data_IF_375086357487
#
_entry.id   IF_375086357487
#
_cell.length_a   1.000
_cell.length_b   1.000
_cell.length_c   1.000
_cell.angle_alpha   90.00
_cell.angle_beta   90.00
_cell.angle_gamma   90.00
#
_symmetry.space_group_name_H-M   'P 1'
#
loop_
_entity.id
_entity.type
_entity.pdbx_description
1 polymer ?
#
# COMPACT_ATOMS: atom_id res chain seq x y z
N UNK A 1 -10.84 4.12 31.49
CA UNK A 1 -9.49 2.86 31.62
C UNK A 1 -8.44 3.88 30.48
N UNK A 2 -7.37 4.29 30.39
CA UNK A 2 -6.38 4.94 30.01
C UNK A 2 -4.90 3.68 29.80
N UNK A 3 -4.70 3.59 28.53
CA UNK A 3 -3.64 2.64 28.35
C UNK A 3 -2.57 3.59 26.87
N UNK A 4 -1.63 4.38 27.76
CA UNK A 4 -0.93 4.84 27.00
C UNK A 4 0.06 3.78 25.78
N UNK A 5 -0.07 4.01 24.77
CA UNK A 5 0.74 3.09 23.87
C UNK A 5 2.14 3.43 23.37
N UNK A 6 3.22 3.00 23.91
CA UNK A 6 4.83 3.48 23.22
C UNK A 6 5.11 3.48 21.92
N UNK A 7 5.81 4.28 21.48
CA UNK A 7 5.87 4.36 20.10
C UNK A 7 7.82 4.16 20.11
N UNK A 8 7.88 4.65 20.87
CA UNK A 8 9.89 4.59 21.25
C UNK A 8 10.57 3.96 22.51
N UNK A 9 11.21 3.48 22.60
CA UNK A 9 12.02 2.88 24.10
C UNK A 9 11.77 4.17 25.07
N UNK A 10 12.51 5.30 24.70
CA UNK A 10 12.27 6.72 25.69
C UNK A 10 10.93 6.91 26.00
N UNK A 11 10.08 6.41 25.38
CA UNK A 11 8.65 6.83 26.05
C UNK A 11 8.38 5.82 26.58
N UNK A 12 8.69 4.49 26.82
CA UNK A 12 8.72 3.52 27.91
C UNK A 12 9.49 3.62 29.20
N UNK A 13 10.82 4.57 28.97
CA UNK A 13 11.53 4.90 30.38
C UNK A 13 10.64 5.83 30.95
N UNK A 14 10.39 7.16 29.93
CA UNK A 14 9.49 8.71 30.80
C UNK A 14 7.85 7.55 31.61
N UNK A 15 7.65 6.47 31.22
CA UNK A 15 6.23 5.98 32.00
C UNK A 15 6.45 5.73 32.93
N UNK A 16 7.48 4.77 32.76
CA UNK A 16 8.59 4.29 34.04
C UNK A 16 8.67 4.76 35.39
N UNK A 17 9.60 5.84 35.21
CA UNK A 17 9.51 6.93 35.76
C UNK A 17 8.70 7.68 36.33
N UNK A 18 7.72 7.83 35.34
CA UNK A 18 6.72 8.83 36.30
C UNK A 18 6.10 7.87 37.53
N UNK A 19 5.76 6.82 37.15
CA UNK A 19 4.67 5.38 37.81
C UNK A 19 5.69 5.27 38.97
N UNK A 20 7.23 5.66 38.94
CA UNK A 20 7.26 5.51 40.29
C UNK A 20 7.35 6.75 41.25
N UNK A 21 7.81 7.68 40.56
CA UNK A 21 7.19 9.23 41.19
C UNK A 21 5.83 9.09 42.08
N UNK A 22 5.01 8.67 41.17
CA UNK A 22 3.34 8.59 41.46
C UNK A 22 3.29 7.27 42.56
N UNK A 23 3.98 6.50 42.57
CA UNK A 23 3.61 5.05 43.18
C UNK A 23 2.60 4.53 42.79
N UNK A 24 2.55 4.65 41.42
CA UNK A 24 1.57 4.33 40.71
C UNK A 24 1.75 2.59 39.60
N UNK A 25 0.99 1.71 39.66
CA UNK A 25 1.36 0.24 38.27
C UNK A 25 0.36 1.11 37.31
N UNK A 26 1.43 1.33 35.96
CA UNK A 26 0.90 2.34 34.90
C UNK A 26 0.15 1.00 33.90
N UNK A 27 -1.07 0.77 33.12
CA UNK A 27 -1.71 0.01 32.31
C UNK A 27 -1.10 0.58 30.64
N UNK A 28 0.16 -0.38 30.71
CA UNK A 28 0.71 -0.41 29.19
C UNK A 28 0.45 -0.79 27.83
N UNK A 29 0.79 0.00 27.13
CA UNK A 29 0.72 -0.70 25.12
C UNK A 29 2.23 -0.78 24.76
N UNK A 30 2.37 -1.78 23.79
CA UNK A 30 3.46 -0.91 22.87
C UNK A 30 2.71 -1.64 21.41
N UNK A 31 3.15 -0.88 20.56
CA UNK A 31 3.47 -0.60 19.22
C UNK A 31 4.47 -1.41 18.98
N UNK A 32 4.64 -2.79 17.96
CA UNK A 32 5.56 -3.22 17.59
C UNK A 32 5.05 -3.17 16.04
N UNK A 33 6.66 -3.18 15.25
CA UNK A 33 7.28 -3.17 14.26
C UNK A 33 6.89 -4.98 13.77
N UNK A 34 6.08 -4.89 12.70
CA UNK A 34 5.98 -6.26 11.69
C UNK A 34 6.62 -5.97 11.00
N UNK A 35 7.19 -7.52 9.99
CA UNK A 35 8.05 -7.62 9.44
C UNK A 35 6.89 -7.43 7.93
N UNK A 36 5.57 -7.60 7.78
CA UNK A 36 4.34 -7.42 7.21
C UNK A 36 4.30 -6.03 6.63
N UNK A 37 4.10 -6.06 5.19
CA UNK A 37 3.94 -4.55 4.79
C UNK A 37 2.81 -4.22 4.20
N UNK A 38 2.10 -3.21 4.34
CA UNK A 38 0.56 -2.66 3.77
C UNK A 38 0.91 -2.46 2.05
N UNK A 39 0.06 -2.72 1.79
CA UNK A 39 0.31 -2.67 0.02
C UNK A 39 -0.27 -0.96 -0.25
N UNK A 40 0.03 -0.55 -0.70
CA UNK A 40 -0.89 1.07 -1.20
C UNK A 40 0.38 2.54 -0.84
N UNK A 41 -0.09 3.18 -1.30
CA UNK A 41 0.83 4.85 -1.18
C UNK A 41 1.20 5.02 0.03
N UNK A 42 1.21 4.02 1.27
CA UNK A 42 1.79 5.02 2.37
C UNK A 42 2.37 3.48 3.08
N UNK A 43 2.92 2.67 2.35
CA UNK A 43 3.87 1.98 2.63
C UNK A 43 5.03 1.98 3.55
N UNK A 44 5.67 3.33 3.37
CA UNK A 44 6.59 3.65 4.88
C UNK A 44 6.45 3.58 6.00
N UNK A 45 4.99 3.86 6.28
CA UNK A 45 4.15 3.85 7.76
C UNK A 45 4.38 2.47 8.33
N UNK A 46 4.54 1.46 7.95
CA UNK A 46 4.59 0.03 7.84
C UNK A 46 5.94 -0.40 7.65
N UNK A 47 5.88 -1.99 8.10
CA UNK A 47 7.21 -2.62 8.13
C UNK A 47 8.11 -2.37 9.05
N UNK A 48 9.50 -2.64 8.88
CA UNK A 48 10.66 -2.75 9.40
C UNK A 48 11.12 -1.57 10.17
N UNK A 49 11.00 -0.41 8.49
CA UNK A 49 11.27 0.63 8.19
C UNK A 49 10.72 1.61 8.88
N UNK A 50 9.74 1.23 9.29
CA UNK A 50 8.88 2.48 9.70
C UNK A 50 9.46 2.91 10.90
N UNK A 51 9.40 4.69 10.84
CA UNK A 51 9.71 5.50 11.41
C UNK A 51 8.79 5.40 13.35
N UNK A 52 7.83 4.72 12.95
CA UNK A 52 6.87 4.32 14.23
C UNK A 52 6.70 3.27 14.83
N UNK A 53 6.55 2.85 16.48
CA UNK A 53 6.48 1.50 16.65
C UNK A 53 7.81 0.53 17.18
N UNK A 54 8.19 -0.12 18.04
CA UNK A 54 9.55 -0.34 18.85
C UNK A 54 9.57 -1.71 17.68
N UNK A 55 11.01 -2.35 18.27
CA UNK A 55 11.31 -3.51 17.66
C UNK A 55 10.93 -4.61 18.37
N UNK A 56 10.33 -6.23 17.90
CA UNK A 56 10.36 -7.34 18.73
C UNK A 56 11.59 -7.24 19.74
N UNK A 57 13.20 -6.83 19.32
CA UNK A 57 13.88 -7.08 20.54
C UNK A 57 13.77 -6.07 21.37
N UNK A 58 13.04 -4.50 21.21
CA UNK A 58 12.83 -3.85 22.15
C UNK A 58 11.46 -3.98 23.08
N UNK A 59 10.25 -4.28 22.48
CA UNK A 59 9.50 -5.34 22.76
C UNK A 59 9.64 -6.10 24.30
N UNK A 60 10.66 -7.13 23.86
CA UNK A 60 11.13 -7.98 25.20
C UNK A 60 11.96 -7.43 25.57
N UNK A 61 12.80 -6.60 25.60
CA UNK A 61 13.79 -5.93 26.48
C UNK A 61 12.91 -5.00 27.37
N UNK A 62 12.20 -4.13 26.88
CA UNK A 62 10.50 -3.38 27.71
C UNK A 62 10.26 -4.54 28.86
N UNK A 63 9.43 -5.44 28.35
CA UNK A 63 9.39 -6.71 29.15
C UNK A 63 9.83 -7.21 30.17
N UNK A 64 11.33 -7.24 29.69
CA UNK A 64 12.26 -7.95 30.51
C UNK A 64 12.52 -7.03 31.85
N UNK A 65 12.25 -5.44 31.33
CA UNK A 65 12.31 -4.83 32.44
C UNK A 65 11.34 -4.33 33.46
N UNK A 66 10.07 -4.61 32.90
CA UNK A 66 8.85 -4.75 33.85
C UNK A 66 8.97 -6.22 34.33
N UNK A 67 9.14 -6.92 34.28
CA UNK A 67 9.41 -8.31 34.66
C UNK A 67 10.43 -8.25 35.92
N UNK A 68 11.09 -7.68 35.63
CA UNK A 68 12.41 -7.34 36.83
C UNK A 68 12.24 -6.86 38.01
N UNK A 69 11.16 -5.75 37.77
CA UNK A 69 10.38 -4.26 38.53
C UNK A 69 9.31 -4.98 39.34
N UNK A 70 8.75 -6.26 38.77
CA UNK A 70 7.60 -7.58 39.12
C UNK A 70 6.52 -6.57 39.08
N UNK A 71 6.03 -6.27 37.71
CA UNK A 71 5.25 -5.32 36.75
C UNK A 71 4.96 -6.13 35.19
N UNK A 72 5.19 -7.33 35.07
CA UNK A 72 4.61 -8.27 33.86
C UNK A 72 3.07 -7.94 33.61
N UNK A 73 2.63 -7.56 34.57
CA UNK A 73 1.24 -7.71 34.28
C UNK A 73 0.54 -6.53 33.59
N UNK A 74 1.55 -5.47 34.12
CA UNK A 74 1.32 -4.01 33.27
C UNK A 74 1.21 -3.59 32.13
N UNK A 75 1.92 -4.89 31.59
CA UNK A 75 1.97 -4.66 29.39
C UNK A 75 0.84 -5.13 29.17
N UNK A 76 -0.22 -5.16 28.94
CA UNK A 76 -1.79 -5.31 29.07
C UNK A 76 -2.44 -5.11 27.33
N UNK A 77 -1.56 -4.32 26.64
CA UNK A 77 -1.88 -4.33 25.13
C UNK A 77 -0.84 -4.06 24.20
N UNK A 78 -1.06 -4.99 22.77
CA UNK A 78 -0.06 -5.07 22.05
C UNK A 78 -0.62 -4.19 20.75
N UNK A 79 -0.24 -3.33 19.90
CA UNK A 79 -0.48 -2.81 19.01
C UNK A 79 0.36 -2.87 17.72
N UNK A 80 -0.02 -2.98 16.34
CA UNK A 80 0.57 -2.87 15.30
C UNK A 80 -0.02 -1.65 14.29
N UNK A 81 0.05 -1.12 13.28
CA UNK A 81 -0.59 -0.93 12.71
C UNK A 81 0.17 -0.77 10.98
N UNK A 82 -0.14 -1.37 9.87
CA UNK A 82 -0.56 -1.24 8.47
C UNK A 82 0.23 -0.34 7.46
N UNK A 83 -0.23 0.70 7.83
CA UNK A 83 -0.86 1.84 7.21
C UNK A 83 -1.91 2.25 6.63
N UNK A 84 -2.10 3.08 5.30
CA UNK A 84 -3.56 3.69 5.35
C UNK A 84 -3.79 3.44 3.91
N UNK A 85 -5.19 2.96 3.44
CA UNK A 85 -5.93 2.87 2.62
C UNK A 85 -5.38 1.58 1.86
N UNK A 86 -5.58 0.12 2.96
CA UNK A 86 -4.90 -0.80 2.69
C UNK A 86 -5.90 -1.52 1.44
N UNK A 87 -5.26 -1.85 0.16
CA UNK A 87 -6.22 -2.21 -0.92
C UNK A 87 -5.63 -3.80 -0.80
N UNK A 88 -5.50 -4.08 -0.06
CA UNK A 88 -5.16 -5.89 -0.62
C UNK A 88 -4.99 -6.64 0.69
N UNK A 89 -6.27 -7.62 1.19
CA UNK A 89 -6.35 -8.40 2.43
C UNK A 89 -5.54 -9.54 2.61
N UNK A 90 -4.76 -10.02 1.54
CA UNK A 90 -3.47 -10.16 1.79
C UNK A 90 -2.62 -9.78 3.10
N UNK A 91 -2.37 -8.54 2.18
CA UNK A 91 -1.40 -7.42 3.73
C UNK A 91 -1.79 -7.86 4.93
N UNK A 92 -3.07 -8.04 5.57
CA UNK A 92 -3.96 -7.84 6.39
C UNK A 92 -3.57 -8.68 6.85
N UNK A 93 -4.21 -10.06 6.22
CA UNK A 93 -3.84 -11.71 6.97
C UNK A 93 -2.37 -11.77 7.13
N UNK A 94 -1.10 -11.55 6.79
CA UNK A 94 0.08 -12.17 6.79
C UNK A 94 -0.03 -11.52 8.45
N UNK A 95 -0.44 -9.69 8.72
CA UNK A 95 0.00 -9.23 9.52
C UNK A 95 -0.69 -9.84 10.75
N UNK A 96 -1.87 -10.46 10.77
CA UNK A 96 -2.67 -10.59 11.87
C UNK A 96 -1.80 -11.55 12.39
N UNK A 97 -1.12 -12.72 11.41
CA UNK A 97 -0.72 -13.99 11.79
C UNK A 97 0.34 -13.71 12.51
N UNK A 98 1.20 -12.65 11.95
CA UNK A 98 2.58 -12.18 13.02
C UNK A 98 2.31 -11.64 14.19
N UNK A 99 1.63 -10.82 14.64
CA UNK A 99 1.02 -9.77 15.56
C UNK A 99 0.52 -10.87 15.80
N UNK A 100 -0.53 -11.80 15.73
CA UNK A 100 -1.06 -12.66 17.06
C UNK A 100 0.46 -13.93 17.51
N UNK A 101 1.23 -14.18 16.70
CA UNK A 101 2.36 -15.08 17.46
C UNK A 101 3.04 -13.93 18.29
N UNK A 102 3.20 -12.97 18.48
CA UNK A 102 3.97 -12.56 19.05
C UNK A 102 3.10 -11.74 20.39
N UNK A 103 1.68 -11.52 19.95
CA UNK A 103 1.24 -12.02 21.58
C UNK A 103 0.94 -12.98 22.16
N UNK A 104 0.92 -14.23 21.83
CA UNK A 104 1.11 -15.54 22.43
C UNK A 104 2.82 -15.72 22.71
N UNK A 105 3.17 -15.46 22.33
CA UNK A 105 4.76 -15.47 22.87
C UNK A 105 5.30 -14.63 23.67
N UNK A 106 4.68 -13.68 24.00
CA UNK A 106 4.77 -12.33 25.86
C UNK A 106 3.49 -12.77 26.05
N UNK A 107 2.90 -13.64 25.75
CA UNK A 107 1.51 -14.08 26.44
C UNK A 107 2.23 -15.29 27.80
N UNK A 108 2.85 -16.24 27.03
CA UNK A 108 3.83 -17.70 27.29
C UNK A 108 5.11 -17.30 27.88
N UNK A 109 5.66 -16.14 28.12
CA UNK A 109 6.48 -15.53 29.11
C UNK A 109 6.12 -14.83 30.27
N UNK A 110 4.85 -14.40 30.35
CA UNK A 110 4.04 -13.98 31.64
C UNK A 110 4.02 -12.62 31.80
N UNK A 111 3.84 -11.80 29.88
CA UNK A 111 3.41 -10.87 30.28
C UNK A 111 1.47 -10.68 30.04
N UNK A 112 1.12 -9.48 30.90
CA UNK A 112 -0.49 -9.47 31.05
C UNK A 112 -1.31 -9.19 30.37
N UNK A 113 -1.28 -9.59 28.92
CA UNK A 113 -1.88 -9.08 27.86
C UNK A 113 -3.21 -9.29 27.96
N UNK A 114 -4.44 -8.24 27.11
CA UNK A 114 -5.23 -8.77 27.49
C UNK A 114 -6.23 -8.41 26.00
N UNK A 115 -5.01 -7.25 25.50
CA UNK A 115 -5.85 -6.40 24.34
C UNK A 115 -4.98 -6.45 23.22
N UNK A 116 -5.53 -6.88 22.23
CA UNK A 116 -4.51 -6.74 20.39
C UNK A 116 -4.72 -5.87 19.80
N UNK A 117 -4.85 -4.54 19.85
CA UNK A 117 -5.27 -3.59 18.44
C UNK A 117 -4.65 -3.70 17.50
N UNK A 118 -5.45 -3.77 16.30
CA UNK A 118 -5.20 -4.46 14.90
C UNK A 118 -4.75 -3.23 13.87
N UNK A 119 -4.81 -1.88 14.71
CA UNK A 119 -4.87 -0.23 14.39
C UNK A 119 -5.87 0.06 13.14
N UNK A 120 -5.56 1.05 12.69
CA UNK A 120 -6.27 0.95 11.50
C UNK A 120 -5.83 0.79 9.80
N UNK A 121 -6.22 1.55 9.07
CA UNK A 121 -6.16 1.85 7.63
C UNK A 121 -6.68 0.70 6.66
N UNK A 122 -8.09 0.29 7.16
CA UNK A 122 -8.88 -0.01 5.91
C UNK A 122 -8.93 0.38 4.81
N UNK A 123 -9.21 0.15 3.92
CA UNK A 123 -9.06 0.62 2.46
C UNK A 123 -10.78 0.88 2.27
N UNK A 124 -11.10 2.17 1.51
CA UNK A 124 -12.46 2.65 1.04
C UNK A 124 -12.12 2.35 -0.88
N UNK A 125 -13.18 1.67 -1.18
CA UNK A 125 -13.40 1.86 -2.74
C UNK A 125 -13.57 2.76 -3.13
N UNK A 126 -13.35 4.04 -3.33
CA UNK A 126 -13.45 5.16 -3.35
C UNK A 126 -13.71 5.00 -5.18
N UNK A 127 -13.37 4.62 -6.22
CA UNK A 127 -13.48 3.97 -7.45
C UNK A 127 -14.74 3.28 -7.77
N UNK A 128 -14.90 2.43 -7.43
CA UNK A 128 -15.82 1.35 -7.05
C UNK A 128 -15.84 -0.29 -8.18
N UNK A 129 -14.06 0.27 -8.63
CA UNK A 129 -13.24 -1.27 -8.80
C UNK A 129 -13.16 -2.38 -8.21
N UNK A 130 -13.28 -2.36 -6.59
CA UNK A 130 -13.26 -3.77 -5.88
C UNK A 130 -11.74 -4.54 -6.09
N UNK A 131 -11.15 -3.51 -6.44
CA UNK A 131 -9.70 -4.24 -6.89
C UNK A 131 -8.50 -4.04 -5.90
N UNK A 132 -7.18 -4.04 -6.06
CA UNK A 132 -5.82 -3.81 -5.47
C UNK A 132 -5.11 -1.89 -5.91
N UNK A 133 -5.91 -1.83 -6.59
CA UNK A 133 -5.89 -0.13 -6.74
C UNK A 133 -5.15 0.81 -5.62
N UNK A 134 -4.54 1.83 -6.06
CA UNK A 134 -4.54 2.40 -4.62
C UNK A 134 -6.00 3.06 -4.09
N UNK A 135 -7.01 3.67 -5.17
CA UNK A 135 -8.23 4.41 -4.30
C UNK A 135 -9.57 3.35 -4.32
N UNK A 136 -8.77 2.05 -4.35
CA UNK A 136 -9.86 0.99 -3.94
C UNK A 136 -9.18 -0.07 -3.20
N UNK A 137 -10.00 -1.32 -2.76
CA UNK A 137 -9.81 -2.37 -1.92
C UNK A 137 -10.47 -3.64 -2.43
N UNK A 138 -10.09 -4.96 -2.55
CA UNK A 138 -10.44 -5.78 -3.09
C UNK A 138 -10.85 -6.84 -1.75
N UNK A 139 -11.83 -6.21 -0.52
CA UNK A 139 -12.38 -7.10 0.24
C UNK A 139 -13.45 -5.72 1.01
N UNK A 140 -14.56 -7.16 1.49
CA UNK A 140 -15.30 -6.29 2.16
C UNK A 140 -15.42 -5.80 3.67
N UNK A 141 -16.05 -5.00 4.70
CA UNK A 141 -15.86 -4.99 5.75
C UNK A 141 -16.11 -6.40 6.13
N UNK A 142 -16.82 -7.15 5.83
CA UNK A 142 -17.35 -8.07 6.93
C UNK A 142 -16.34 -9.45 6.54
N UNK A 143 -15.57 -9.48 5.32
CA UNK A 143 -14.21 -10.47 4.88
C UNK A 143 -13.32 -9.87 6.07
N UNK A 144 -12.49 -8.57 6.42
CA UNK A 144 -12.12 -8.05 7.21
C UNK A 144 -12.56 -8.26 8.54
N UNK A 145 -13.23 -8.45 8.80
CA UNK A 145 -13.41 -8.84 10.11
C UNK A 145 -13.43 -10.38 10.45
N UNK A 146 -13.59 -11.20 9.85
CA UNK A 146 -14.13 -12.52 9.85
C UNK A 146 -12.66 -13.02 9.96
N UNK A 147 -11.73 -12.17 8.93
CA UNK A 147 -10.41 -12.76 8.72
C UNK A 147 -9.54 -11.95 10.04
N UNK A 148 -9.74 -11.23 10.84
CA UNK A 148 -9.17 -10.32 12.04
C UNK A 148 -9.18 -12.08 12.93
N UNK A 149 -10.95 -12.03 13.49
CA UNK A 149 -11.42 -13.34 14.44
C UNK A 149 -10.47 -14.33 13.85
N UNK A 150 -10.81 -14.92 12.63
CA UNK A 150 -10.18 -16.42 12.48
C UNK A 150 -8.63 -16.81 12.90
N UNK A 151 -8.27 -15.10 12.47
CA UNK A 151 -6.34 -15.79 12.37
C UNK A 151 -6.12 -15.71 13.86
N UNK A 152 -6.46 -14.73 14.28
CA UNK A 152 -6.27 -14.36 16.06
C UNK A 152 -6.94 -15.74 16.61
N UNK A 153 -8.02 -15.92 16.40
CA UNK A 153 -8.70 -17.13 17.15
C UNK A 153 -7.56 -18.28 16.84
N UNK A 154 -7.26 -18.92 15.64
CA UNK A 154 -6.64 -19.54 15.40
C UNK A 154 -5.36 -20.28 16.00
N UNK A 155 -4.10 -18.82 15.77
CA UNK A 155 -3.13 -18.63 16.59
C UNK A 155 -3.48 -19.20 17.93
N UNK A 156 -3.51 -18.10 18.70
CA UNK A 156 -3.96 -18.62 19.99
C UNK A 156 -4.78 -19.65 20.61
N UNK A 157 -5.45 -20.60 19.81
CA UNK A 157 -5.78 -21.96 19.77
C UNK A 157 -4.53 -23.19 19.83
N UNK A 158 -3.86 -22.44 18.92
CA UNK A 158 -2.89 -23.50 18.46
C UNK A 158 -1.51 -23.13 19.70
N UNK A 159 -1.19 -22.33 20.82
CA UNK A 159 -0.32 -21.91 21.48
C UNK A 159 -1.13 -21.98 22.80
N UNK A 160 -2.59 -22.71 23.05
CA UNK A 160 -3.32 -22.59 23.90
C UNK A 160 -3.28 -20.88 24.77
N UNK A 161 -3.32 -20.36 24.34
CA UNK A 161 -3.54 -18.91 24.79
C UNK A 161 -4.95 -18.59 24.46
N UNK A 162 -5.35 -17.65 25.90
CA UNK A 162 -6.60 -17.31 26.16
C UNK A 162 -6.73 -15.70 24.62
N UNK A 163 -8.24 -15.88 24.09
CA UNK A 163 -8.06 -14.97 22.68
C UNK A 163 -8.13 -13.69 23.32
N UNK A 164 -7.59 -12.60 22.75
CA UNK A 164 -7.76 -11.06 23.55
C UNK A 164 -8.99 -10.62 23.04
N UNK A 165 -9.25 -9.17 23.56
CA UNK A 165 -9.94 -8.25 23.27
C UNK A 165 -9.75 -7.71 22.27
N UNK A 166 -10.10 -7.47 21.14
CA UNK A 166 -9.85 -7.01 19.53
C UNK A 166 -9.87 -5.98 19.51
N UNK A 167 -9.23 -4.80 19.52
CA UNK A 167 -10.09 -3.04 19.20
C UNK A 167 -9.03 -2.99 17.54
N UNK A 168 -9.51 -2.04 16.83
CA UNK A 168 -9.77 -1.84 15.35
C UNK A 168 -10.14 -0.28 15.24
N UNK A 169 -9.26 0.43 14.87
CA UNK A 169 -8.90 1.80 14.82
C UNK A 169 -9.72 2.25 12.89
N UNK A 170 -10.89 1.77 13.26
CA UNK A 170 -11.60 1.91 11.86
C UNK A 170 -12.13 2.97 11.51
N UNK A 171 -11.50 4.41 11.49
CA UNK A 171 -11.98 6.05 11.41
C UNK A 171 -12.53 6.09 9.91
N UNK A 172 -11.96 5.80 9.16
CA UNK A 172 -11.50 5.59 7.69
C UNK A 172 -13.09 5.27 6.88
N UNK A 173 -12.95 3.96 7.21
CA UNK A 173 -14.06 3.26 7.04
C UNK A 173 -15.67 3.26 7.80
N UNK A 174 -15.16 4.12 8.37
CA UNK A 174 -17.16 4.52 9.40
C UNK A 174 -16.91 5.74 8.51
N UNK A 175 -16.03 6.79 8.92
CA UNK A 175 -16.40 8.30 8.27
C UNK A 175 -16.42 8.47 6.51
N UNK A 176 -15.67 7.49 5.90
CA UNK A 176 -15.66 8.13 4.11
C UNK A 176 -16.63 8.19 3.66
N UNK A 177 -18.02 8.07 3.96
CA UNK A 177 -19.05 7.73 3.62
C UNK A 177 -19.89 8.79 4.05
N UNK A 178 -19.68 9.70 4.50
CA UNK A 178 -20.84 11.27 5.31
C UNK A 178 -20.84 11.48 4.39
N UNK A 179 -20.37 11.71 3.15
CA UNK A 179 -20.73 12.64 2.22
C UNK A 179 -20.04 12.41 0.73
N UNK A 180 -21.11 13.01 -0.02
CA UNK A 180 -20.74 11.99 -1.62
C UNK A 180 -20.80 13.40 -2.83
N UNK A 181 -19.72 14.28 -3.32
CA UNK A 181 -19.50 14.60 -4.40
C UNK A 181 -20.01 14.13 -5.45
N UNK A 182 -21.41 14.90 -6.47
CA UNK A 182 -21.66 14.58 -7.45
C UNK A 182 -21.32 15.90 -8.45
N UNK A 183 -20.97 15.57 -9.57
CA UNK A 183 -20.03 16.57 -10.60
C UNK A 183 -20.88 15.96 -11.98
N UNK A 184 -20.48 16.62 -13.08
CA UNK A 184 -20.90 16.45 -14.51
C UNK A 184 -19.63 16.57 -15.42
N UNK A 185 -19.05 15.80 -15.89
CA UNK A 185 -17.87 15.56 -16.65
C UNK A 185 -18.40 16.49 -18.05
N UNK A 186 -17.30 17.84 -18.27
CA UNK A 186 -17.72 18.68 -18.93
C UNK A 186 -17.09 18.66 -19.93
N UNK A 187 -15.66 16.94 -19.93
CA UNK A 187 -15.27 16.85 -20.93
C UNK A 187 -13.75 15.83 -20.51
N UNK A 188 -13.54 15.22 -21.38
CA UNK A 188 -11.95 14.35 -21.17
C UNK A 188 -11.00 14.93 -21.80
N UNK A 189 -10.07 14.96 -21.94
CA UNK A 189 -8.36 15.78 -21.74
C UNK A 189 -7.94 14.01 -22.73
N UNK A 190 -7.77 13.42 -23.64
CA UNK A 190 -7.18 12.31 -24.52
C UNK A 190 -6.45 12.72 -25.42
N UNK A 191 -5.79 11.68 -25.36
CA UNK A 191 -5.21 11.97 -26.60
C UNK A 191 -6.06 12.15 -27.82
N UNK A 192 -5.82 13.20 -28.69
CA UNK A 192 -6.75 13.75 -29.82
C UNK A 192 -7.30 12.62 -30.40
N UNK A 193 -8.55 13.11 -31.05
CA UNK A 193 -8.89 12.10 -32.09
C UNK A 193 -7.63 12.10 -33.13
N UNK A 194 -7.69 10.57 -33.87
CA UNK A 194 -6.62 10.37 -35.18
C UNK A 194 -6.91 11.58 -35.87
N UNK A 195 -6.02 12.71 -36.03
CA UNK A 195 -6.39 14.01 -36.80
C UNK A 195 -4.71 13.30 -37.75
N UNK A 196 -4.85 12.94 -38.49
CA UNK A 196 -4.42 13.67 -39.71
C UNK A 196 -2.88 12.81 -40.16
N UNK A 197 -2.71 11.96 -39.30
CA UNK A 197 -1.55 11.25 -39.81
C UNK A 197 -1.37 11.70 -41.84
N UNK A 198 0.33 12.04 -41.91
CA UNK A 198 0.48 12.01 -43.30
C UNK A 198 0.11 10.57 -43.96
N UNK A 199 0.17 11.00 -45.46
CA UNK A 199 -0.19 9.90 -46.62
C UNK A 199 1.46 8.94 -46.36
N UNK A 200 2.24 9.75 -46.52
CA UNK A 200 3.92 9.61 -47.06
C UNK A 200 5.04 10.26 -45.49
N UNK A 201 5.75 9.54 -44.95
CA UNK A 201 6.82 9.94 -44.49
C UNK A 201 7.42 11.07 -44.83
N UNK A 202 8.33 12.01 -44.68
CA UNK A 202 8.86 13.36 -44.73
C UNK A 202 9.83 12.42 -45.45
N UNK A 203 10.64 12.74 -46.78
CA UNK A 203 12.19 12.50 -47.01
C UNK A 203 12.93 12.37 -45.86
N UNK A 204 12.93 13.16 -45.24
CA UNK A 204 14.42 13.96 -44.23
C UNK A 204 14.30 13.46 -42.91
N UNK A 205 13.16 12.18 -42.73
CA UNK A 205 12.66 12.04 -41.36
C UNK A 205 13.90 11.13 -40.79
N UNK A 206 13.97 11.31 -39.41
CA UNK A 206 14.98 10.82 -38.84
C UNK A 206 14.79 9.37 -38.31
N UNK A 207 15.67 8.62 -37.95
CA UNK A 207 15.73 7.26 -38.01
C UNK A 207 14.42 6.97 -36.78
N UNK A 208 14.24 7.09 -35.55
CA UNK A 208 13.44 7.22 -34.69
C UNK A 208 11.71 7.12 -35.37
N UNK A 209 11.80 8.06 -36.29
CA UNK A 209 10.29 8.37 -37.13
C UNK A 209 10.11 7.48 -37.91
N UNK A 210 11.26 7.15 -38.46
CA UNK A 210 11.10 5.94 -39.85
C UNK A 210 10.98 5.04 -38.79
N UNK A 211 11.09 4.37 -37.74
CA UNK A 211 10.69 2.88 -36.71
C UNK A 211 9.28 3.43 -36.26
N UNK A 212 8.90 4.29 -36.03
CA UNK A 212 7.50 4.51 -35.46
C UNK A 212 6.41 4.49 -37.02
N UNK A 213 7.13 5.23 -37.75
CA UNK A 213 6.44 4.45 -39.06
C UNK A 213 6.18 3.27 -39.59
N UNK A 214 6.86 2.46 -39.62
CA UNK A 214 7.26 1.18 -40.15
C UNK A 214 6.38 0.50 -38.96
N UNK A 215 6.13 0.42 -37.50
CA UNK A 215 5.58 -0.06 -36.89
C UNK A 215 4.25 0.12 -36.53
N UNK A 216 3.81 1.27 -37.18
CA UNK A 216 2.63 1.49 -37.22
C UNK A 216 1.88 0.88 -38.80
N UNK A 217 2.55 1.02 -39.94
CA UNK A 217 2.31 0.21 -40.84
C UNK A 217 2.37 -1.43 -41.09
N UNK A 218 3.19 -1.95 -40.28
CA UNK A 218 3.45 -3.72 -39.50
C UNK A 218 2.58 -3.78 -38.50
N UNK A 219 1.51 -3.59 -37.94
CA UNK A 219 1.11 -3.49 -36.63
C UNK A 219 0.09 -5.06 -37.24
N UNK A 220 0.18 -5.94 -36.65
CA UNK A 220 -0.72 -7.21 -36.18
C UNK A 220 -1.21 -7.51 -35.52
N UNK A 221 -2.37 -8.55 -34.86
CA UNK A 221 -2.76 -9.17 -34.03
C UNK A 221 -1.31 -9.75 -33.60
N UNK A 222 -0.75 -10.68 -33.71
CA UNK A 222 0.72 -11.16 -33.24
C UNK A 222 2.07 -10.09 -32.55
N UNK A 223 2.23 -9.38 -33.49
CA UNK A 223 3.08 -8.02 -32.87
C UNK A 223 2.86 -7.25 -31.77
N UNK A 224 1.27 -7.42 -31.18
CA UNK A 224 0.99 -6.35 -31.05
C UNK A 224 1.93 -6.04 -29.36
N UNK A 225 2.76 -6.67 -28.64
CA UNK A 225 3.51 -5.88 -27.61
C UNK A 225 4.89 -5.54 -28.08
N UNK A 226 5.62 -6.52 -28.98
CA UNK A 226 6.63 -6.05 -30.08
C UNK A 226 6.68 -4.42 -30.31
N UNK A 227 5.46 -4.31 -31.37
CA UNK A 227 5.37 -3.05 -31.30
C UNK A 227 5.38 -2.18 -30.75
N UNK A 228 4.69 -2.39 -29.51
CA UNK A 228 4.34 -1.15 -28.37
C UNK A 228 5.85 -0.88 -28.16
N UNK A 229 6.62 -1.92 -27.74
CA UNK A 229 7.94 -1.89 -27.08
C UNK A 229 9.02 -0.82 -27.89
N UNK A 230 8.74 -1.41 -29.35
CA UNK A 230 8.89 -0.61 -30.44
C UNK A 230 8.80 1.06 -30.19
N UNK A 231 7.45 0.89 -30.44
CA UNK A 231 7.08 2.58 -30.22
C UNK A 231 7.92 2.98 -29.05
N UNK A 232 7.50 2.65 -27.89
CA UNK A 232 7.83 3.37 -26.91
C UNK A 232 9.65 3.51 -26.85
N UNK A 233 10.17 2.77 -27.33
CA UNK A 233 11.88 2.98 -27.40
C UNK A 233 11.87 4.62 -28.38
N UNK A 234 11.48 4.06 -30.27
CA UNK A 234 11.06 5.16 -30.78
C UNK A 234 11.02 6.22 -30.67
N UNK A 235 9.51 6.21 -29.23
CA UNK A 235 9.22 7.71 -29.12
C UNK A 235 10.46 8.36 -28.10
N UNK A 236 11.08 7.78 -27.12
CA UNK A 236 12.16 7.99 -26.03
C UNK A 236 13.05 8.66 -26.88
N UNK A 237 13.72 8.44 -28.28
CA UNK A 237 14.61 8.16 -29.05
C UNK A 237 14.39 9.47 -29.48
N UNK A 238 13.16 9.81 -30.05
CA UNK A 238 12.81 11.22 -30.82
C UNK A 238 12.87 12.37 -29.65
N UNK A 239 12.24 12.07 -28.36
CA UNK A 239 12.35 12.99 -27.35
C UNK A 239 14.07 13.68 -26.78
N UNK A 240 14.68 12.68 -26.97
CA UNK A 240 16.33 12.66 -26.85
C UNK A 240 16.86 13.93 -28.06
N UNK A 241 16.57 12.97 -28.91
CA UNK A 241 17.13 13.93 -30.20
C UNK A 241 16.62 15.52 -30.45
N UNK A 242 15.12 15.73 -29.87
CA UNK A 242 14.69 17.18 -29.99
C UNK A 242 15.18 17.90 -28.37
N UNK A 243 15.47 17.28 -27.25
CA UNK A 243 15.71 17.68 -26.43
C UNK A 243 17.37 18.32 -26.49
N UNK A 244 18.70 17.36 -27.43
CA UNK A 244 19.70 17.85 -28.06
C UNK A 244 19.49 18.32 -29.36
N UNK A 245 18.83 19.40 -30.06
CA UNK A 245 18.50 20.32 -30.28
C UNK A 245 18.63 19.54 -32.35
N UNK A 246 18.54 18.54 -32.21
CA UNK A 246 18.90 17.26 -33.31
C UNK A 246 17.60 16.55 -34.27
N UNK A 247 16.33 17.03 -33.64
CA UNK A 247 15.55 16.92 -33.94
C UNK A 247 14.04 17.92 -34.33
N UNK A 248 13.55 18.81 -35.39
CA UNK A 248 12.81 19.65 -35.61
C UNK A 248 11.50 19.64 -34.77
N UNK A 249 10.64 20.24 -34.49
CA UNK A 249 9.17 20.37 -33.78
C UNK A 249 8.17 19.84 -34.51
N UNK A 250 8.59 19.50 -35.44
CA UNK A 250 7.38 19.61 -36.45
C UNK A 250 7.66 17.74 -36.32
N UNK A 251 9.24 17.23 -36.82
CA UNK A 251 9.21 15.70 -36.47
C UNK A 251 9.10 15.36 -35.15
N UNK A 252 9.18 16.28 -33.98
CA UNK A 252 9.28 15.22 -32.47
C UNK A 252 7.17 15.92 -32.40
N UNK A 253 6.39 16.24 -32.71
CA UNK A 253 4.84 16.18 -33.10
C UNK A 253 4.45 14.76 -33.57
N UNK A 254 5.42 14.79 -34.98
CA UNK A 254 4.75 13.78 -35.48
C UNK A 254 5.00 12.07 -34.85
N UNK A 255 6.29 12.17 -34.69
CA UNK A 255 6.30 11.41 -33.30
C UNK A 255 5.24 10.98 -32.17
N UNK A 256 5.26 12.10 -31.67
CA UNK A 256 3.87 11.91 -30.83
C UNK A 256 2.59 11.13 -31.46
N UNK A 257 1.95 11.87 -32.61
CA UNK A 257 1.08 11.19 -33.14
C UNK A 257 1.14 10.07 -33.74
N UNK A 258 2.25 9.36 -34.42
CA UNK A 258 2.24 8.15 -34.77
C UNK A 258 2.35 7.14 -33.66
N UNK A 259 3.07 7.37 -32.29
CA UNK A 259 2.74 6.67 -31.00
C UNK A 259 1.19 6.47 -30.49
N UNK A 260 0.80 7.57 -30.43
CA UNK A 260 -0.41 7.99 -30.32
C UNK A 260 -1.36 7.03 -31.15
N UNK A 261 -1.69 6.65 -32.51
CA UNK A 261 -1.74 6.04 -33.44
C UNK A 261 -1.52 4.63 -33.14
N UNK A 262 -0.45 3.93 -32.96
CA UNK A 262 0.14 2.74 -32.75
C UNK A 262 -0.84 2.40 -31.50
N UNK A 263 -0.66 3.23 -30.22
CA UNK A 263 -1.11 2.62 -29.18
C UNK A 263 -2.67 2.44 -29.23
N UNK A 264 -3.66 3.07 -30.09
CA UNK A 264 -5.05 2.66 -30.48
C UNK A 264 -5.56 1.87 -31.12
N UNK A 265 -4.37 1.47 -32.29
CA UNK A 265 -4.49 0.57 -33.32
C UNK A 265 -4.53 -0.71 -32.02
N UNK A 266 -3.52 -0.41 -31.37
CA UNK A 266 -3.06 -1.83 -30.63
C UNK A 266 -4.42 -2.48 -29.62
N UNK A 267 -5.05 -0.85 -29.12
CA UNK A 267 -6.20 -0.69 -28.23
C UNK A 267 -7.07 -1.85 -29.21
N UNK A 268 -7.94 -1.37 -30.56
CA UNK A 268 -8.21 -1.75 -31.18
C UNK A 268 -8.62 -3.18 -31.37
N UNK A 269 -7.26 -3.58 -31.87
CA UNK A 269 -6.78 -5.02 -32.16
C UNK A 269 -6.96 -5.67 -30.89
N UNK A 270 -6.26 -5.53 -29.48
CA UNK A 270 -6.84 -6.32 -28.52
C UNK A 270 -8.29 -6.47 -28.08
N UNK A 271 -9.09 -5.69 -28.16
CA UNK A 271 -10.19 -5.97 -28.15
C UNK A 271 -11.12 -6.71 -28.97
N UNK A 272 -10.68 -7.41 -29.86
CA UNK A 272 -10.86 -8.45 -30.95
C UNK A 272 -10.88 -9.25 -30.46
N UNK A 273 -9.66 -9.93 -29.86
CA UNK A 273 -9.17 -11.03 -28.99
C UNK A 273 -10.36 -11.28 -27.92
#
# INVERSE_FOLDING_TARGET
>A
TVIPVVENYSEFELILDYAEQLGIRPMLGMRVKLASQGAGRWQESGGMRSKFGVTISEVLRAFNTLQSSQMGDCFQLLHFHLGSQISDIRSVKSALIEAARVYTGLYNQGAGLKYLDVGGGLGVDYEGSQTTADCSMNYSLQEYANDVVFHITNVCREADVPHPNIISESGRAVSAYNSVLVFNAFGASGPGARSGLPKTLIEDAEQPLRTLWETYHALCIENLLESFHDAQLALEMSISLFSGGHLPLNQRSLAEDLFRAICASIRDLATEL
#
